data_IF_073464884726
#
_entry.id   IF_073464884726
#
_cell.length_a   1.000
_cell.length_b   1.000
_cell.length_c   1.000
_cell.angle_alpha   90.00
_cell.angle_beta   90.00
_cell.angle_gamma   90.00
#
_symmetry.space_group_name_H-M   'P 1'
#
loop_
_entity.id
_entity.type
_entity.pdbx_description
1 polymer ?
#
# COMPACT_ATOMS: atom_id res chain seq x y z
N UNK A 1 21.42 20.60 -25.87
CA UNK A 1 20.75 20.17 -25.37
C UNK A 1 19.52 21.10 -24.81
N UNK A 2 18.61 20.68 -25.49
CA UNK A 2 17.34 21.97 -25.16
C UNK A 2 17.35 22.22 -23.32
N UNK A 3 16.24 23.05 -23.20
CA UNK A 3 16.66 23.36 -21.73
C UNK A 3 15.52 22.35 -20.96
N UNK A 4 14.47 21.38 -21.66
CA UNK A 4 13.67 20.53 -21.63
C UNK A 4 14.77 19.32 -21.30
N UNK A 5 15.87 19.00 -21.77
CA UNK A 5 16.84 17.61 -21.98
C UNK A 5 17.40 18.31 -20.86
N UNK A 6 17.89 19.24 -19.99
CA UNK A 6 18.54 19.65 -19.23
C UNK A 6 17.16 19.51 -17.92
N UNK A 7 16.45 19.72 -17.84
CA UNK A 7 15.50 19.51 -17.02
C UNK A 7 15.06 17.94 -16.87
N UNK A 8 15.24 17.53 -17.94
CA UNK A 8 14.69 15.78 -17.92
C UNK A 8 16.19 15.27 -16.97
N UNK A 9 17.13 15.66 -17.33
CA UNK A 9 18.13 15.29 -17.00
C UNK A 9 18.48 15.00 -15.46
N UNK A 10 18.23 16.54 -15.31
CA UNK A 10 18.80 17.11 -13.06
C UNK A 10 17.66 15.87 -12.89
N UNK A 11 15.43 16.04 -13.10
CA UNK A 11 14.77 15.32 -12.59
C UNK A 11 14.93 13.90 -12.65
N UNK A 12 15.70 13.16 -13.56
CA UNK A 12 16.10 11.97 -13.36
C UNK A 12 16.94 11.70 -12.59
N UNK A 13 18.07 12.60 -11.98
CA UNK A 13 18.85 12.32 -10.93
C UNK A 13 18.29 12.11 -9.76
N UNK A 14 17.87 13.43 -9.47
CA UNK A 14 16.89 12.94 -8.18
C UNK A 14 15.20 12.29 -7.93
N UNK A 15 15.51 10.71 -7.31
CA UNK A 15 14.11 10.82 -7.77
C UNK A 15 13.58 11.34 -6.79
N UNK A 16 12.23 11.81 -7.15
CA UNK A 16 11.46 12.58 -6.06
C UNK A 16 11.42 11.63 -4.90
N UNK A 17 11.29 12.07 -3.62
CA UNK A 17 10.85 11.38 -2.61
C UNK A 17 10.09 11.82 -1.67
N UNK A 18 8.99 11.38 -2.43
CA UNK A 18 7.29 11.85 -2.41
C UNK A 18 7.37 10.50 -1.15
N UNK A 19 7.28 9.61 -0.87
CA UNK A 19 6.70 9.01 0.66
C UNK A 19 7.67 9.74 1.74
N UNK A 20 8.64 10.67 1.36
CA UNK A 20 9.50 10.98 2.47
C UNK A 20 8.93 12.79 2.92
N UNK A 21 7.88 13.34 2.05
CA UNK A 21 7.64 14.32 2.25
C UNK A 21 6.10 14.27 3.20
N UNK A 22 6.77 15.70 4.03
CA UNK A 22 5.40 15.65 5.17
C UNK A 22 4.08 16.23 4.20
N UNK A 23 2.77 15.47 4.87
CA UNK A 23 1.47 16.34 4.84
C UNK A 23 1.05 17.31 5.35
N UNK A 24 0.99 18.45 5.09
CA UNK A 24 0.66 19.86 5.81
C UNK A 24 -0.42 19.65 6.48
N UNK A 25 -1.02 19.12 6.07
CA UNK A 25 -2.85 19.11 6.59
C UNK A 25 -3.07 17.68 7.51
N UNK A 26 -1.82 16.60 8.05
CA UNK A 26 -1.74 15.44 8.85
C UNK A 26 -1.35 16.55 10.06
N UNK A 27 -1.51 15.45 10.95
CA UNK A 27 -1.19 15.84 12.41
C UNK A 27 -0.90 14.06 13.05
N UNK A 28 -0.18 14.35 14.18
CA UNK A 28 0.05 12.98 15.14
C UNK A 28 -1.24 12.24 15.03
N UNK A 29 -2.16 12.59 15.38
CA UNK A 29 -4.01 11.99 15.78
C UNK A 29 -4.17 11.61 14.55
N UNK A 30 -3.56 11.63 13.43
CA UNK A 30 -3.76 10.88 12.11
C UNK A 30 -3.20 9.63 12.22
N UNK A 31 -2.20 9.28 12.88
CA UNK A 31 -1.33 7.77 12.82
C UNK A 31 -2.38 7.20 13.84
N UNK A 32 -2.23 6.01 13.83
CA UNK A 32 -3.04 4.90 14.47
C UNK A 32 -1.59 4.31 15.66
N UNK A 33 -2.03 4.75 16.52
CA UNK A 33 -0.93 4.44 17.94
C UNK A 33 -0.70 3.00 17.99
N UNK A 34 -1.52 2.62 17.96
CA UNK A 34 -1.59 0.66 18.30
C UNK A 34 -0.44 0.15 16.82
N UNK A 35 -0.96 0.79 15.89
CA UNK A 35 0.16 0.05 14.09
C UNK A 35 1.81 0.43 14.56
N UNK A 36 1.79 1.89 15.29
CA UNK A 36 2.69 2.29 15.30
C UNK A 36 3.28 1.23 16.50
N UNK A 37 3.22 0.96 17.66
CA UNK A 37 3.69 0.45 19.16
C UNK A 37 3.90 -0.74 18.29
N UNK A 38 3.06 -1.54 17.88
CA UNK A 38 3.40 -3.01 17.31
C UNK A 38 4.59 -2.94 16.07
N UNK A 39 4.77 -2.47 15.02
CA UNK A 39 6.07 -1.67 14.20
C UNK A 39 6.87 -1.72 15.12
N UNK A 40 6.95 -0.45 16.24
CA UNK A 40 8.35 -0.10 16.81
C UNK A 40 8.43 -1.94 18.01
N UNK A 41 7.94 -2.18 18.09
CA UNK A 41 8.02 -3.83 19.01
C UNK A 41 8.87 -4.65 17.99
N UNK A 42 7.98 -4.78 16.81
CA UNK A 42 8.86 -5.45 15.83
C UNK A 42 10.57 -5.03 15.59
N UNK A 43 10.86 -3.42 15.27
CA UNK A 43 12.06 -2.87 15.40
C UNK A 43 12.59 -3.46 15.80
N UNK A 44 12.41 -2.94 17.49
CA UNK A 44 13.50 -3.50 18.48
C UNK A 44 13.68 -4.77 18.76
N UNK A 45 13.20 -5.36 18.20
CA UNK A 45 13.29 -7.02 18.33
C UNK A 45 14.86 -7.42 17.02
N UNK A 46 14.27 -7.03 15.86
CA UNK A 46 15.20 -6.89 15.02
C UNK A 46 16.37 -6.24 14.91
N UNK A 47 16.76 -4.59 15.73
CA UNK A 47 17.85 -3.70 16.27
C UNK A 47 17.39 -3.63 17.42
N UNK A 48 18.06 -4.38 18.19
CA UNK A 48 17.78 -4.23 20.10
C UNK A 48 18.72 -3.04 20.24
N UNK A 49 19.88 -2.99 19.37
CA UNK A 49 20.97 -2.00 19.88
C UNK A 49 21.05 -0.50 19.43
N UNK A 50 19.68 -0.57 18.67
CA UNK A 50 19.70 0.90 18.34
C UNK A 50 19.95 2.40 18.98
N UNK A 51 20.42 3.16 18.86
CA UNK A 51 20.39 3.93 19.78
C UNK A 51 19.26 4.55 20.06
N UNK A 52 18.47 5.12 19.08
CA UNK A 52 17.38 5.96 19.24
C UNK A 52 16.71 5.29 19.95
N UNK A 53 16.29 4.23 20.87
CA UNK A 53 15.54 3.80 21.70
C UNK A 53 15.49 4.49 22.78
N UNK A 54 17.12 5.00 22.95
CA UNK A 54 16.81 6.08 24.17
C UNK A 54 15.81 7.15 24.45
N UNK A 55 15.46 7.93 23.05
CA UNK A 55 14.38 8.59 22.88
C UNK A 55 13.01 9.10 23.44
N UNK A 56 12.36 9.79 23.11
CA UNK A 56 11.05 9.65 23.39
C UNK A 56 10.58 9.96 21.97
N UNK A 57 8.99 8.57 22.60
CA UNK A 57 8.59 8.24 21.33
C UNK A 57 8.39 9.02 19.91
N UNK A 58 8.17 10.58 20.28
CA UNK A 58 8.17 11.27 19.11
C UNK A 58 9.43 11.40 18.15
N UNK A 59 10.10 11.47 18.86
CA UNK A 59 11.95 11.51 18.48
C UNK A 59 12.09 9.97 17.72
N UNK A 60 11.47 9.01 18.06
CA UNK A 60 12.10 7.77 17.84
C UNK A 60 10.89 7.68 15.94
N UNK A 61 9.78 7.92 16.18
CA UNK A 61 9.02 8.47 14.72
C UNK A 61 10.05 9.42 14.16
N UNK A 62 10.44 10.34 14.62
CA UNK A 62 11.31 11.13 13.20
C UNK A 62 12.52 10.78 13.04
N UNK A 63 13.02 9.46 13.64
CA UNK A 63 14.67 9.09 13.44
C UNK A 63 13.96 8.19 12.20
N UNK A 64 13.37 7.44 12.55
CA UNK A 64 12.42 6.37 11.24
C UNK A 64 12.00 7.29 10.71
N UNK A 65 11.76 8.63 9.98
CA UNK A 65 11.24 9.19 9.36
C UNK A 65 9.54 8.74 8.78
N UNK A 66 9.03 8.63 10.14
CA UNK A 66 7.53 8.08 9.79
C UNK A 66 6.78 9.92 10.29
N UNK A 67 7.35 11.09 10.34
CA UNK A 67 7.14 12.24 10.82
C UNK A 67 8.43 12.98 10.60
N UNK A 68 7.86 14.37 10.64
CA UNK A 68 9.20 15.50 10.09
C UNK A 68 8.66 16.52 10.67
N UNK A 69 9.63 17.13 11.28
CA UNK A 69 9.33 18.55 11.88
C UNK A 69 9.06 19.85 11.08
N UNK A 70 7.86 20.63 11.23
CA UNK A 70 8.33 21.86 9.98
C UNK A 70 7.50 22.88 10.58
N UNK A 71 8.21 23.72 11.13
CA UNK A 71 8.05 24.88 11.43
C UNK A 71 7.47 24.86 13.14
N UNK A 72 8.75 24.13 13.87
CA UNK A 72 7.93 23.42 14.88
C UNK A 72 7.03 22.93 15.21
N UNK A 73 6.43 21.76 14.23
CA UNK A 73 5.33 21.30 14.23
C UNK A 73 6.20 19.75 13.91
N UNK A 74 5.42 18.40 14.45
CA UNK A 74 5.99 17.50 13.79
C UNK A 74 4.61 16.93 12.96
N UNK A 75 5.00 16.65 11.53
CA UNK A 75 4.00 16.36 11.04
C UNK A 75 4.35 15.10 10.22
N UNK A 76 3.05 13.87 9.93
CA UNK A 76 3.57 12.81 9.19
C UNK A 76 3.93 12.53 8.10
N UNK A 77 4.99 11.80 7.23
CA UNK A 77 4.85 11.63 6.42
C UNK A 77 4.17 11.28 5.57
N UNK A 78 3.98 11.41 4.18
CA UNK A 78 3.37 10.01 3.34
C UNK A 78 3.48 8.71 3.73
N UNK A 79 4.62 8.20 3.49
CA UNK A 79 4.82 6.70 4.31
C UNK A 79 4.25 6.65 5.12
N UNK A 80 4.50 7.56 6.67
CA UNK A 80 3.98 7.57 7.49
C UNK A 80 2.67 7.06 7.96
N UNK A 81 1.93 7.98 7.09
CA UNK A 81 0.24 7.50 6.77
C UNK A 81 0.19 6.23 5.61
N UNK A 82 0.38 6.11 4.99
CA UNK A 82 0.05 5.12 4.38
C UNK A 82 0.41 3.65 5.13
N UNK A 83 1.31 3.93 5.75
CA UNK A 83 2.03 2.92 6.75
C UNK A 83 0.98 2.71 7.99
N UNK A 84 0.61 3.56 8.71
CA UNK A 84 0.03 3.77 10.41
C UNK A 84 -0.46 4.65 10.31
N UNK A 85 -1.50 4.88 9.05
CA UNK A 85 -2.63 6.38 9.50
C UNK A 85 -3.85 5.17 9.63
N UNK A 86 -4.62 6.27 10.78
CA UNK A 86 -6.12 5.68 10.93
C UNK A 86 -6.67 5.68 9.47
N UNK A 87 -7.05 6.41 8.55
CA UNK A 87 -7.30 6.39 7.55
C UNK A 87 -6.02 7.12 6.32
N UNK A 88 -5.82 6.77 5.68
CA UNK A 88 -4.70 7.08 4.87
C UNK A 88 -5.53 7.97 3.49
N UNK A 89 -6.64 7.53 3.36
CA UNK A 89 -7.52 8.03 1.96
C UNK A 89 -7.92 8.95 2.35
N UNK A 90 -7.95 9.93 3.24
CA UNK A 90 -8.15 11.03 3.56
C UNK A 90 -7.57 12.04 2.92
N UNK A 91 -6.13 11.88 2.77
CA UNK A 91 -5.16 12.34 2.73
C UNK A 91 -4.68 12.26 0.70
N UNK A 92 -4.91 11.09 1.18
CA UNK A 92 -4.29 10.04 -0.53
C UNK A 92 -5.47 9.32 -1.23
N UNK A 93 -6.70 9.95 -1.63
CA UNK A 93 -7.87 9.55 -2.28
C UNK A 93 -7.18 8.37 -3.33
N UNK A 94 -6.34 8.52 -3.91
CA UNK A 94 -5.84 7.38 -5.55
C UNK A 94 -5.24 6.11 -4.86
N UNK A 95 -4.92 5.90 -3.65
CA UNK A 95 -3.69 5.11 -2.87
C UNK A 95 -5.02 4.01 -2.40
N UNK A 96 -5.38 3.30 -3.25
CA UNK A 96 -7.17 2.35 -3.30
C UNK A 96 -6.45 1.16 -4.33
N UNK A 97 -6.92 0.27 -4.16
CA UNK A 97 -7.15 -1.26 -4.73
C UNK A 97 -8.46 -1.03 -5.51
N UNK A 98 -9.05 -1.39 -6.33
CA UNK A 98 -10.13 -1.53 -6.74
C UNK A 98 -9.98 -2.94 -7.70
N UNK A 99 -10.91 -4.15 -7.20
CA UNK A 99 -11.14 -5.32 -7.67
C UNK A 99 -12.51 -5.03 -8.63
N UNK A 100 -12.27 -5.75 -9.77
CA UNK A 100 -13.57 -5.57 -10.88
C UNK A 100 -13.62 -7.20 -11.74
N UNK A 101 -14.63 -7.79 -11.13
CA UNK A 101 -15.13 -9.32 -11.93
C UNK A 101 -15.67 -9.02 -13.51
N UNK A 102 -15.78 -9.12 -14.53
CA UNK A 102 -16.27 -9.03 -15.35
C UNK A 102 -17.28 -10.52 -15.78
N UNK A 103 -18.49 -9.99 -16.33
CA UNK A 103 -19.03 -11.45 -17.18
C UNK A 103 -18.98 -12.11 -17.53
N UNK A 104 -18.10 -11.63 -18.62
CA UNK A 104 -17.31 -12.46 -19.80
C UNK A 104 -16.25 -12.55 -20.21
N UNK A 105 -15.05 -12.85 -21.27
CA UNK A 105 -14.15 -13.00 -20.81
C UNK A 105 -13.65 -11.63 -21.62
N UNK A 106 -14.55 -10.56 -22.10
CA UNK A 106 -13.99 -9.14 -22.78
C UNK A 106 -14.82 -8.20 -21.46
N UNK A 107 -14.10 -7.16 -21.45
CA UNK A 107 -14.53 -6.08 -20.76
C UNK A 107 -15.79 -5.04 -21.63
N UNK A 108 -16.56 -5.82 -22.64
CA UNK A 108 -17.35 -5.12 -23.10
C UNK A 108 -18.94 -6.14 -23.07
N UNK A 109 -18.81 -7.55 -22.41
CA UNK A 109 -19.79 -8.63 -22.22
C UNK A 109 -20.72 -7.88 -21.16
N UNK A 110 -22.19 -7.94 -21.53
CA UNK A 110 -22.81 -7.67 -20.39
C UNK A 110 -23.40 -8.51 -19.68
N UNK A 111 -24.11 -9.14 -18.80
CA UNK A 111 -25.20 -9.76 -17.93
C UNK A 111 -26.24 -9.91 -18.48
N UNK A 112 -27.13 -10.96 -18.95
CA UNK A 112 -28.27 -10.81 -19.49
C UNK A 112 -29.12 -9.99 -18.18
N UNK A 113 -28.58 -9.72 -17.24
CA UNK A 113 -29.62 -8.49 -16.56
C UNK A 113 -29.03 -6.85 -16.54
N UNK A 114 -28.04 -6.69 -17.94
CA UNK A 114 -27.66 -5.58 -18.14
C UNK A 114 -26.40 -5.13 -17.38
N UNK A 115 -26.00 -6.04 -16.29
CA UNK A 115 -24.55 -5.93 -15.06
C UNK A 115 -23.53 -5.91 -16.40
N UNK A 116 -22.65 -5.02 -16.01
CA UNK A 116 -21.36 -5.09 -16.76
C UNK A 116 -20.18 -5.78 -15.34
N UNK A 117 -20.37 -5.51 -14.79
CA UNK A 117 -19.81 -6.15 -13.55
C UNK A 117 -20.27 -7.41 -12.69
N UNK A 118 -19.58 -8.01 -12.25
CA UNK A 118 -20.15 -9.57 -11.15
C UNK A 118 -19.67 -9.33 -10.13
N UNK A 119 -18.97 -8.54 -9.74
CA UNK A 119 -18.46 -7.74 -8.92
C UNK A 119 -17.51 -6.67 -9.08
N UNK A 120 -17.60 -5.54 -7.56
CA UNK A 120 -16.95 -4.35 -7.94
C UNK A 120 -16.75 -4.41 -6.11
N UNK A 121 -15.43 -4.30 -5.94
CA UNK A 121 -15.10 -3.77 -4.46
C UNK A 121 -13.57 -3.33 -4.38
N UNK A 122 -13.59 -2.07 -3.80
CA UNK A 122 -13.01 -1.04 -3.38
C UNK A 122 -12.10 -1.45 -2.14
N UNK A 123 -10.48 -1.83 -2.21
CA UNK A 123 -9.90 -1.91 -0.89
C UNK A 123 -8.99 -0.45 -0.50
N UNK A 124 -9.14 0.02 0.93
CA UNK A 124 -8.78 1.01 1.56
C UNK A 124 -8.03 0.57 3.03
N UNK A 125 -7.50 1.87 3.80
CA UNK A 125 -6.58 1.47 4.67
C UNK A 125 -4.87 1.71 4.66
N UNK A 126 -4.52 1.37 5.41
CA UNK A 126 -2.84 1.11 5.17
C UNK A 126 -2.60 -0.04 3.91
N UNK A 127 -1.60 0.66 3.10
CA UNK A 127 -0.80 -0.42 2.39
C UNK A 127 -0.74 -1.46 3.06
N UNK A 128 -0.27 -2.16 3.54
CA UNK A 128 -0.75 -3.24 4.82
C UNK A 128 -1.59 -4.02 4.69
N UNK A 129 -2.76 -3.67 4.69
CA UNK A 129 -4.38 -3.50 5.20
C UNK A 129 -4.89 -3.58 3.45
N UNK A 130 -4.59 -2.93 2.67
CA UNK A 130 -5.05 -3.12 1.45
C UNK A 130 -4.87 -4.46 0.76
N UNK A 131 -3.26 -4.83 1.17
CA UNK A 131 -2.50 -6.07 0.61
C UNK A 131 -3.08 -6.99 0.95
N UNK A 132 -3.20 -7.51 2.31
CA UNK A 132 -3.89 -7.75 2.80
C UNK A 132 -5.41 -8.29 2.32
N UNK A 133 -6.15 -7.65 2.50
CA UNK A 133 -7.91 -7.68 2.27
C UNK A 133 -7.86 -7.89 0.76
N UNK A 134 -6.99 -7.20 -0.41
CA UNK A 134 -7.19 -7.61 -1.83
C UNK A 134 -7.00 -9.24 -2.23
N UNK A 135 -5.31 -9.01 -1.62
CA UNK A 135 -4.92 -10.67 -1.47
C UNK A 135 -6.41 -11.47 -1.40
N UNK A 136 -6.84 -11.73 0.14
CA UNK A 136 -7.57 -12.72 0.72
C UNK A 136 -8.67 -12.63 0.19
N UNK A 137 -9.61 -11.42 -0.92
CA UNK A 137 -10.59 -11.16 -1.32
C UNK A 137 -10.33 -11.82 -3.01
N UNK A 138 -9.72 -11.55 -3.52
CA UNK A 138 -9.53 -12.07 -4.52
C UNK A 138 -9.29 -13.58 -4.87
N UNK A 139 -8.19 -14.21 -3.83
CA UNK A 139 -7.97 -15.78 -3.17
C UNK A 139 -9.28 -16.36 -2.97
N UNK A 140 -10.47 -15.58 -2.15
CA UNK A 140 -11.70 -16.30 -1.92
C UNK A 140 -12.41 -16.63 -3.44
N UNK A 141 -12.11 -15.18 -4.12
CA UNK A 141 -13.48 -15.41 -5.80
C UNK A 141 -12.89 -15.87 -6.43
N UNK A 142 -11.69 -16.09 -6.31
CA UNK A 142 -10.47 -17.62 -7.26
C UNK A 142 -11.49 -18.79 -7.29
N UNK A 143 -11.55 -19.16 -8.80
CA UNK A 143 -11.92 -20.28 -9.18
C UNK A 143 -11.31 -21.23 -8.78
N UNK A 144 -11.18 -22.68 -8.04
CA UNK A 144 -10.64 -23.62 -7.20
C UNK A 144 -10.61 -24.92 -8.82
N UNK A 145 -9.45 -25.26 -8.93
CA UNK A 145 -9.45 -26.63 -10.02
C UNK A 145 -9.18 -27.81 -8.63
N UNK A 146 -9.72 -29.06 -8.71
CA UNK A 146 -9.36 -29.72 -8.10
C UNK A 146 -8.29 -31.12 -8.64
N UNK A 147 -7.89 -30.98 -8.24
CA UNK A 147 -6.61 -32.39 -9.08
C UNK A 147 -6.84 -33.66 -7.86
N UNK A 148 -7.01 -34.62 -8.30
CA UNK A 148 -6.86 -36.18 -7.66
C UNK A 148 -5.42 -36.74 -7.75
N UNK A 149 -5.01 -36.49 -6.44
CA UNK A 149 -3.68 -37.61 -7.00
C UNK A 149 -3.84 -38.84 -5.67
N UNK A 150 -3.97 -39.65 -6.38
CA UNK A 150 -4.52 -41.25 -5.18
C UNK A 150 -5.62 -40.67 -4.34
N UNK A 151 -5.17 -40.96 -3.20
CA UNK A 151 -6.59 -40.65 -2.29
C UNK A 151 -6.83 -39.53 -2.03
N UNK A 152 -6.09 -38.24 -2.31
CA UNK A 152 -5.80 -37.00 -1.33
C UNK A 152 -6.33 -36.30 -2.38
N UNK A 153 -7.22 -35.29 -2.44
CA UNK A 153 -7.78 -34.16 -3.13
C UNK A 153 -6.70 -33.13 -2.66
N UNK A 154 -6.86 -32.64 -3.57
CA UNK A 154 -5.82 -31.13 -3.56
C UNK A 154 -6.51 -30.19 -4.66
N UNK A 155 -6.69 -29.00 -3.91
CA UNK A 155 -7.34 -27.48 -4.13
C UNK A 155 -6.22 -27.13 -4.88
N UNK A 156 -6.06 -26.68 -6.40
CA UNK A 156 -4.89 -26.14 -7.02
C UNK A 156 -5.95 -24.72 -6.99
N UNK A 157 -5.40 -23.51 -6.70
CA UNK A 157 -5.70 -21.79 -7.37
C UNK A 157 -5.01 -22.07 -8.58
N UNK A 158 -6.16 -21.05 -9.27
CA UNK A 158 -5.54 -20.51 -10.50
C UNK A 158 -4.13 -19.59 -10.86
N UNK A 159 -4.19 -18.89 -9.95
CA UNK A 159 -2.73 -18.06 -9.55
C UNK A 159 -2.53 -18.41 -7.86
N UNK A 160 -0.81 -18.84 -8.10
CA UNK A 160 -0.50 -18.60 -6.50
C UNK A 160 -0.53 -17.39 -5.76
N UNK A 161 -0.99 -17.35 -4.41
CA UNK A 161 -1.64 -16.34 -3.50
C UNK A 161 0.26 -15.46 -3.87
N UNK A 162 1.24 -15.72 -3.57
CA UNK A 162 2.39 -14.97 -3.63
C UNK A 162 2.56 -14.04 -4.70
N UNK A 163 2.31 -14.85 -6.29
CA UNK A 163 2.14 -13.98 -6.99
C UNK A 163 1.33 -12.79 -7.24
N UNK A 164 -0.23 -12.88 -6.30
CA UNK A 164 -0.82 -11.89 -6.50
C UNK A 164 -0.48 -11.01 -5.49
N UNK A 165 -0.16 -11.61 -4.71
CA UNK A 165 0.56 -10.51 -3.24
C UNK A 165 1.55 -9.63 -4.14
N UNK A 166 2.25 -9.62 -4.53
CA UNK A 166 3.85 -9.43 -6.06
C UNK A 166 2.52 -8.55 -6.79
N UNK A 167 2.18 -8.79 -7.32
CA UNK A 167 1.32 -7.64 -8.92
C UNK A 167 0.26 -6.67 -7.69
N UNK A 168 -0.01 -7.17 -6.59
CA UNK A 168 -0.74 -5.76 -5.74
C UNK A 168 0.34 -5.06 -4.95
N UNK A 169 1.43 -5.61 -5.04
CA UNK A 169 2.46 -4.69 -4.26
C UNK A 169 3.19 -3.76 -5.22
N UNK A 170 3.13 -4.53 -6.33
CA UNK A 170 3.66 -3.49 -7.60
C UNK A 170 2.90 -2.39 -7.84
N UNK A 171 1.45 -2.52 -8.17
CA UNK A 171 0.49 -2.13 -8.55
C UNK A 171 0.37 -0.72 -7.54
N UNK A 172 0.65 -0.84 -6.15
CA UNK A 172 0.65 0.19 -5.31
C UNK A 172 1.96 1.17 -5.37
N UNK A 173 3.11 0.42 -5.58
CA UNK A 173 3.81 1.15 -5.55
C UNK A 173 4.47 2.00 -6.99
N UNK A 174 3.61 1.26 -8.24
CA UNK A 174 3.57 2.37 -9.15
C UNK A 174 3.09 3.11 -9.13
N UNK A 175 1.80 3.09 -8.25
CA UNK A 175 0.93 4.52 -8.08
C UNK A 175 0.91 5.37 -7.22
N UNK A 176 2.21 5.14 -6.22
CA UNK A 176 3.52 6.03 -5.77
C UNK A 176 4.06 7.09 -6.68
N UNK A 177 4.63 6.30 -8.13
CA UNK A 177 5.83 6.91 -9.04
C UNK A 177 5.23 7.64 -9.54
N UNK A 178 4.03 7.39 -9.95
CA UNK A 178 3.14 8.07 -11.24
C UNK A 178 2.81 9.63 -10.37
N UNK A 179 2.85 10.23 -9.52
CA UNK A 179 2.22 11.67 -9.32
C UNK A 179 3.44 12.59 -9.60
N UNK A 180 3.84 12.84 -10.65
CA UNK A 180 4.41 13.69 -11.83
C UNK A 180 3.35 14.73 -12.14
#
# INVERSE_FOLDING_TARGET
MSDYEIYSFISSRTQPKFDAEPILEATLEDLDRSKLEEYLALQRKARPNAPYWSLPFEQILKQLRIVIETDDIMRPTLAGLLMFGSYPQRFEQQMVVVFLQFYGTTTTEEAPSGERFLDNRKFEGTVKEIIDNATDYVMASMRKGSLIRGVTRQDIYEYPEVALREAIVNALALGLETKV
#
